data_IF_059968870781
#
_entry.id   IF_059968870781
#
_cell.length_a   1.000
_cell.length_b   1.000
_cell.length_c   1.000
_cell.angle_alpha   90.00
_cell.angle_beta   90.00
_cell.angle_gamma   90.00
#
_symmetry.space_group_name_H-M   'P 1'
#
loop_
_entity.id
_entity.type
_entity.pdbx_description
1 polymer ?
#
# COMPACT_ATOMS: atom_id res chain seq x y z
N UNK A 1 7.25 -4.82 -23.56
CA UNK A 1 7.12 -4.39 -21.57
C UNK A 1 7.87 -2.96 -21.60
N UNK A 2 7.50 -2.16 -21.26
CA UNK A 2 7.96 -1.10 -20.27
C UNK A 2 8.35 -0.94 -19.37
N UNK A 3 9.58 -1.24 -19.13
CA UNK A 3 10.31 -2.00 -17.96
C UNK A 3 10.14 -0.47 -16.82
N UNK A 4 10.65 0.84 -17.45
CA UNK A 4 10.59 1.75 -16.36
C UNK A 4 9.18 2.47 -16.66
N UNK A 5 8.00 2.27 -17.06
CA UNK A 5 6.77 2.33 -16.68
C UNK A 5 6.35 1.54 -15.21
N UNK A 6 6.79 0.42 -15.97
CA UNK A 6 6.31 -0.84 -14.43
C UNK A 6 6.82 -0.37 -13.19
N UNK A 7 8.43 0.40 -13.21
CA UNK A 7 9.04 0.40 -12.19
C UNK A 7 8.13 1.58 -11.78
N UNK A 8 7.51 2.78 -12.82
CA UNK A 8 7.40 4.06 -11.86
C UNK A 8 5.83 3.65 -11.18
N UNK A 9 5.38 2.81 -11.30
CA UNK A 9 3.84 2.71 -11.13
C UNK A 9 3.91 1.84 -9.83
N UNK A 10 4.90 0.59 -9.91
CA UNK A 10 4.69 -0.48 -8.92
C UNK A 10 5.63 0.30 -7.79
N UNK A 11 6.51 1.61 -7.82
CA UNK A 11 6.88 1.56 -6.77
C UNK A 11 6.25 2.82 -6.10
N UNK A 12 5.00 3.71 -7.49
CA UNK A 12 4.71 4.93 -6.68
C UNK A 12 3.24 4.23 -5.42
N UNK A 13 3.60 4.94 -4.52
CA UNK A 13 2.74 4.42 -2.73
C UNK A 13 1.26 4.90 -3.53
N UNK A 14 -0.08 3.83 -3.24
CA UNK A 14 -1.29 3.66 -3.47
C UNK A 14 -1.78 2.69 -2.98
N UNK A 15 -1.91 3.06 -1.50
CA UNK A 15 -3.03 2.22 -0.88
C UNK A 15 -4.58 2.65 -1.16
N UNK A 16 -5.66 1.81 -1.10
CA UNK A 16 -6.87 2.14 -0.84
C UNK A 16 -7.25 3.67 -0.23
N UNK A 17 -8.13 4.41 -1.43
CA UNK A 17 -8.16 6.00 -0.71
C UNK A 17 -7.07 6.97 -0.36
N UNK A 18 -5.31 6.42 -1.24
CA UNK A 18 -4.44 6.85 -1.10
C UNK A 18 -3.47 6.93 -2.63
N UNK A 19 -4.28 6.85 -3.65
CA UNK A 19 -3.39 6.41 -4.85
C UNK A 19 -3.23 7.61 -5.87
N UNK A 20 -3.40 9.04 -5.23
CA UNK A 20 -2.48 9.97 -5.71
C UNK A 20 -1.40 9.74 -6.91
N UNK A 21 -0.15 9.62 -5.84
CA UNK A 21 0.71 9.32 -6.64
C UNK A 21 0.75 8.16 -8.23
N UNK A 22 0.40 7.37 -7.66
CA UNK A 22 -0.35 6.19 -8.58
C UNK A 22 -0.88 6.45 -10.07
N UNK A 23 -2.01 7.31 -9.62
CA UNK A 23 -3.18 8.08 -10.04
C UNK A 23 -2.21 9.29 -11.17
N UNK A 24 -1.52 9.87 -10.90
CA UNK A 24 -0.67 11.00 -11.51
C UNK A 24 0.21 9.82 -12.31
N UNK A 25 1.06 8.89 -11.96
CA UNK A 25 2.19 7.84 -13.07
C UNK A 25 1.18 7.49 -14.03
N UNK A 26 0.26 6.95 -13.60
CA UNK A 26 -0.66 6.08 -14.80
C UNK A 26 -1.22 7.15 -15.73
N UNK A 27 -1.71 8.51 -15.26
CA UNK A 27 -2.09 9.79 -15.92
C UNK A 27 -1.21 9.95 -17.22
N UNK A 28 -0.11 10.21 -16.23
CA UNK A 28 1.29 10.74 -17.64
C UNK A 28 1.92 9.73 -18.20
N UNK A 29 1.49 8.44 -18.08
CA UNK A 29 1.76 7.46 -19.52
C UNK A 29 0.11 7.33 -20.23
N UNK A 30 -0.67 7.71 -20.34
CA UNK A 30 -1.99 7.86 -21.05
C UNK A 30 -1.76 8.55 -22.04
N UNK A 31 -2.74 9.15 -23.30
CA UNK A 31 -2.77 9.80 -24.02
C UNK A 31 -3.24 11.30 -23.85
N UNK A 32 -2.77 12.26 -24.56
CA UNK A 32 -3.28 13.29 -24.11
C UNK A 32 -4.73 13.93 -24.21
N UNK A 33 -5.08 14.52 -23.21
CA UNK A 33 -6.87 14.32 -22.60
C UNK A 33 -7.51 13.92 -22.05
N UNK A 34 -6.41 12.45 -21.35
CA UNK A 34 -6.77 11.75 -20.34
C UNK A 34 -7.18 12.50 -18.49
N UNK A 35 -8.26 12.31 -18.09
CA UNK A 35 -8.80 12.89 -17.18
C UNK A 35 -8.46 11.98 -15.69
N UNK A 36 -8.73 12.66 -14.50
CA UNK A 36 -8.86 12.46 -13.23
C UNK A 36 -9.60 13.12 -12.66
N UNK A 37 -11.10 11.87 -11.99
CA UNK A 37 -11.84 12.66 -11.16
C UNK A 37 -11.59 12.29 -9.40
N UNK A 38 -12.66 13.33 -9.05
CA UNK A 38 -12.37 13.66 -7.76
C UNK A 38 -12.03 11.96 -6.72
N UNK A 39 -11.95 10.74 -7.14
CA UNK A 39 -11.84 9.48 -6.43
C UNK A 39 -10.75 8.71 -7.16
N UNK A 40 -9.89 10.13 -7.80
CA UNK A 40 -8.34 9.17 -8.69
C UNK A 40 -8.96 8.46 -9.48
N UNK A 41 -9.93 8.05 -10.06
CA UNK A 41 -10.34 6.99 -11.46
C UNK A 41 -9.67 8.07 -12.35
N UNK A 42 -8.73 7.24 -13.40
CA UNK A 42 -8.12 7.97 -14.52
C UNK A 42 -8.79 7.29 -15.91
N UNK A 43 -9.35 8.42 -16.81
CA UNK A 43 -10.14 8.25 -17.83
C UNK A 43 -9.13 8.45 -19.08
N UNK A 44 -8.98 7.58 -20.13
CA UNK A 44 -8.12 7.92 -21.40
C UNK A 44 -9.20 7.26 -22.77
N UNK A 45 -10.16 7.92 -23.30
CA UNK A 45 -10.33 7.59 -24.65
C UNK A 45 -9.45 7.20 -25.42
N UNK A 46 -9.18 6.00 -26.01
CA UNK A 46 -8.01 5.88 -27.00
C UNK A 46 -9.17 5.69 -28.54
N UNK A 47 -10.34 5.83 -28.68
CA UNK A 47 -10.96 5.96 -29.87
C UNK A 47 -11.92 7.41 -29.57
N UNK A 48 -12.53 7.84 -30.65
CA UNK A 48 -13.46 8.82 -30.36
C UNK A 48 -14.51 7.93 -30.18
N UNK A 49 -16.05 8.31 -29.65
CA UNK A 49 -17.23 7.54 -29.24
C UNK A 49 -17.93 7.60 -30.37
N UNK A 50 -18.32 7.20 -31.54
CA UNK A 50 -18.54 7.08 -32.11
C UNK A 50 -20.18 6.28 -32.55
N UNK A 51 -20.84 6.20 -31.63
CA UNK A 51 -22.32 5.38 -31.29
C UNK A 51 -22.35 4.17 -31.73
N UNK A 52 -21.15 3.36 -31.86
CA UNK A 52 -21.01 1.97 -32.19
C UNK A 52 -20.53 0.88 -30.86
N UNK A 53 -20.59 -0.14 -30.38
CA UNK A 53 -20.34 -0.84 -29.55
C UNK A 53 -18.81 -0.31 -28.79
N UNK A 54 -18.86 0.07 -27.89
CA UNK A 54 -17.41 0.49 -26.88
C UNK A 54 -17.18 -0.63 -26.32
N UNK A 55 -15.78 -1.03 -26.18
CA UNK A 55 -14.96 -1.94 -25.34
C UNK A 55 -14.04 -0.75 -23.86
N UNK A 56 -14.57 -1.02 -22.32
CA UNK A 56 -14.32 -0.84 -21.88
C UNK A 56 -13.03 -1.66 -21.07
N UNK A 57 -11.71 -1.58 -20.78
CA UNK A 57 -11.02 -1.23 -20.55
C UNK A 57 -10.76 -0.77 -19.22
N UNK A 58 -11.03 -2.32 -18.10
CA UNK A 58 -10.77 -1.39 -16.56
C UNK A 58 -9.68 -2.49 -15.60
N UNK A 59 -9.20 -1.30 -14.79
CA UNK A 59 -8.07 -1.93 -13.65
C UNK A 59 -7.74 -0.98 -12.46
N UNK A 60 -7.55 -1.90 -11.38
CA UNK A 60 -7.46 -0.94 -10.77
C UNK A 60 -5.83 -0.32 -10.25
N UNK A 61 -5.74 0.80 -9.66
CA UNK A 61 -4.70 1.54 -9.16
C UNK A 61 -4.08 0.70 -7.37
N UNK A 62 -5.06 0.96 -6.74
CA UNK A 62 -4.63 0.90 -5.33
C UNK A 62 -3.70 -0.77 -5.27
N UNK A 63 -3.08 -0.39 -4.03
CA UNK A 63 -2.21 -1.37 -3.63
C UNK A 63 -2.87 -1.83 -2.31
N UNK A 64 -2.61 -3.25 -1.80
CA UNK A 64 -3.08 -3.67 -0.33
C UNK A 64 -1.62 -2.85 0.69
N UNK A 65 -2.72 -2.19 1.62
CA UNK A 65 -2.01 -1.25 3.03
C UNK A 65 -2.72 -1.79 4.23
N UNK A 66 -2.61 -0.56 4.69
CA UNK A 66 -2.74 -0.18 5.93
C UNK A 66 -3.20 0.74 6.52
N UNK A 67 -3.84 1.25 7.29
CA UNK A 67 -4.37 2.47 7.75
C UNK A 67 -3.88 2.62 9.43
N UNK A 68 -3.17 3.50 10.33
CA UNK A 68 -2.81 4.00 11.40
C UNK A 68 -4.06 3.92 11.94
N UNK A 69 -4.76 3.23 13.23
CA UNK A 69 -5.77 3.05 13.80
C UNK A 69 -5.49 4.05 14.95
N UNK A 70 -4.39 3.31 15.85
CA UNK A 70 -4.23 3.91 17.07
C UNK A 70 -3.14 4.16 17.23
N UNK A 71 -2.00 4.39 18.22
CA UNK A 71 -0.93 4.59 18.53
C UNK A 71 -0.20 3.88 20.10
N UNK A 72 -1.06 2.58 19.62
CA UNK A 72 -0.68 1.79 21.10
C UNK A 72 -0.87 0.52 21.05
N UNK A 73 -1.05 -0.38 21.14
CA UNK A 73 -0.34 -2.09 20.92
C UNK A 73 -1.41 -2.67 20.08
N UNK A 74 -2.41 -2.22 19.43
CA UNK A 74 -3.14 -2.93 18.37
C UNK A 74 -3.81 -1.67 17.37
N UNK A 75 -3.24 -1.25 16.96
CA UNK A 75 -3.49 -0.13 15.86
C UNK A 75 -3.58 -0.52 14.38
N UNK A 76 -3.83 -0.96 13.42
CA UNK A 76 -3.84 -1.25 11.79
C UNK A 76 -5.07 -1.69 11.60
N UNK A 77 -5.37 -0.38 10.86
CA UNK A 77 -6.32 -1.01 10.10
C UNK A 77 -6.15 -1.06 8.52
N UNK A 78 -6.83 -2.58 8.37
CA UNK A 78 -6.42 -3.16 6.72
C UNK A 78 -7.23 -2.27 5.47
N UNK A 79 -6.19 -2.30 4.54
CA UNK A 79 -6.49 -2.01 3.77
C UNK A 79 -6.62 -2.79 2.62
N UNK A 80 -7.69 -3.11 1.66
CA UNK A 80 -7.89 -4.72 0.78
C UNK A 80 -7.78 -5.90 1.14
N UNK A 81 -7.46 -6.46 0.21
CA UNK A 81 -7.30 -8.01 1.21
C UNK A 81 -6.70 -8.79 1.42
N UNK A 82 -6.18 -8.84 2.86
CA UNK A 82 -4.78 -9.59 3.61
C UNK A 82 -5.50 -11.10 3.73
N UNK A 83 -4.17 -11.41 3.58
CA UNK A 83 -4.27 -13.10 4.40
C UNK A 83 -3.43 -12.65 5.46
N UNK A 84 -3.66 -12.81 6.91
CA UNK A 84 -3.06 -12.64 7.74
C UNK A 84 -1.79 -13.30 8.36
N UNK A 85 -1.31 -14.45 7.62
CA UNK A 85 -0.24 -15.10 8.07
C UNK A 85 0.76 -14.73 7.08
N UNK A 86 0.19 -13.72 6.02
CA UNK A 86 1.41 -13.32 5.04
C UNK A 86 1.84 -11.59 5.63
N UNK A 87 1.48 -11.04 6.66
CA UNK A 87 1.45 -10.15 7.07
C UNK A 87 2.92 -9.89 7.88
N UNK A 88 3.31 -10.34 8.74
CA UNK A 88 4.06 -10.40 9.78
C UNK A 88 5.76 -10.21 8.97
N UNK A 89 6.97 -9.49 9.48
CA UNK A 89 7.73 -9.59 8.88
C UNK A 89 8.13 -8.88 7.81
N UNK A 90 6.90 -8.16 7.55
CA UNK A 90 7.44 -7.46 6.36
C UNK A 90 7.76 -5.58 6.48
N UNK A 91 8.38 -4.87 5.93
CA UNK A 91 8.63 -3.46 6.02
C UNK A 91 7.54 -2.79 4.91
N UNK A 92 7.42 -2.14 5.42
CA UNK A 92 6.06 -0.76 5.32
C UNK A 92 6.53 0.37 5.33
N UNK A 93 6.36 1.49 4.84
CA UNK A 93 6.63 2.83 4.91
C UNK A 93 5.34 3.32 5.35
N UNK A 94 5.10 4.16 6.40
CA UNK A 94 4.42 4.80 6.72
C UNK A 94 4.18 6.49 6.25
N UNK A 95 3.32 7.03 5.36
CA UNK A 95 2.90 7.97 5.00
C UNK A 95 2.84 8.91 6.18
N UNK A 96 3.10 9.98 6.77
CA UNK A 96 3.10 10.90 7.75
C UNK A 96 2.65 12.14 7.17
N UNK A 97 1.67 12.43 8.37
CA UNK A 97 0.58 13.93 8.31
C UNK A 97 1.37 15.06 7.61
N UNK A 98 3.31 15.09 7.79
CA UNK A 98 4.03 16.11 7.23
C UNK A 98 4.26 15.66 6.10
N UNK A 99 4.02 14.73 5.29
CA UNK A 99 4.35 13.98 4.09
C UNK A 99 5.83 13.49 3.72
N UNK A 100 6.69 13.30 5.24
CA UNK A 100 7.35 12.22 5.31
C UNK A 100 7.15 10.50 4.80
N UNK A 101 7.83 9.82 4.90
CA UNK A 101 7.91 8.51 4.96
C UNK A 101 8.59 7.47 6.11
N UNK A 102 7.96 7.28 6.69
CA UNK A 102 8.77 6.39 8.10
C UNK A 102 8.20 5.00 7.68
N UNK A 103 10.08 4.38 7.61
CA UNK A 103 9.86 2.74 7.26
C UNK A 103 9.20 2.08 8.98
N UNK A 104 8.65 0.75 8.85
CA UNK A 104 7.90 0.38 9.98
C UNK A 104 8.17 -1.16 9.53
N UNK A 105 8.28 -2.08 10.67
CA UNK A 105 8.22 -3.29 10.15
C UNK A 105 6.56 -3.83 10.79
N UNK A 106 5.68 -4.97 10.34
CA UNK A 106 4.77 -5.99 10.55
C UNK A 106 5.66 -6.80 11.70
N UNK A 107 5.00 -6.96 13.16
CA UNK A 107 5.09 -7.57 13.70
C UNK A 107 4.26 -8.19 14.45
N UNK A 108 4.13 -9.78 15.57
CA UNK A 108 3.21 -10.39 15.80
C UNK A 108 3.74 -10.46 17.12
N UNK A 109 3.19 -10.65 18.25
CA UNK A 109 3.48 -11.57 20.24
C UNK A 109 4.51 -12.46 19.71
N UNK A 110 5.82 -12.02 19.90
CA UNK A 110 7.12 -13.40 20.25
C UNK A 110 6.65 -14.55 20.50
N UNK A 111 6.58 -15.96 19.67
CA UNK A 111 5.84 -17.23 20.30
C UNK A 111 6.42 -17.69 21.70
N UNK A 112 7.69 -16.68 21.82
CA UNK A 112 8.22 -17.48 23.23
C UNK A 112 7.35 -16.68 24.64
N UNK A 113 6.64 -15.28 24.43
CA UNK A 113 5.65 -14.55 25.13
C UNK A 113 4.47 -15.51 24.44
N UNK A 114 3.86 -16.08 23.78
CA UNK A 114 2.62 -16.94 23.75
C UNK A 114 2.48 -17.81 24.61
N UNK A 115 1.29 -17.84 24.97
CA UNK A 115 0.56 -19.47 25.58
C UNK A 115 0.35 -20.60 24.94
N UNK A 116 0.48 -21.81 25.37
CA UNK A 116 0.56 -22.87 24.84
C UNK A 116 -1.02 -22.67 23.67
N UNK A 117 -2.17 -22.19 23.78
CA UNK A 117 -3.28 -21.76 23.60
C UNK A 117 -2.70 -20.71 22.21
N UNK A 118 -1.99 -19.45 22.10
CA UNK A 118 -2.00 -18.36 21.53
C UNK A 118 -1.34 -19.36 20.60
N UNK A 119 0.06 -20.21 21.15
CA UNK A 119 0.60 -20.53 19.35
C UNK A 119 -0.49 -21.30 18.78
N UNK A 120 -1.24 -21.97 19.36
CA UNK A 120 -2.41 -23.16 17.94
C UNK A 120 -3.27 -22.22 17.94
N UNK A 121 -3.68 -20.84 17.76
CA UNK A 121 -4.70 -19.93 17.89
C UNK A 121 -4.00 -19.95 15.74
N UNK A 122 -5.20 -19.34 14.86
CA UNK A 122 -4.76 -18.64 13.87
C UNK A 122 -4.34 -17.22 14.41
N UNK A 123 -3.64 -16.67 13.32
CA UNK A 123 -2.76 -15.54 13.75
C UNK A 123 -4.56 -14.38 13.16
N UNK A 124 -4.73 -13.53 14.17
CA UNK A 124 -5.58 -12.61 13.74
C UNK A 124 -4.79 -11.12 13.54
N UNK A 125 -5.91 -10.59 12.42
CA UNK A 125 -5.32 -9.05 12.05
C UNK A 125 -4.80 -8.47 13.37
N UNK A 126 -5.84 -8.51 14.35
CA UNK A 126 -6.14 -7.38 15.28
C UNK A 126 -4.57 -7.49 16.35
N UNK A 127 -3.74 -8.90 16.38
CA UNK A 127 -2.49 -8.84 16.79
C UNK A 127 -1.37 -8.25 16.10
N UNK A 128 -1.77 -7.92 14.94
CA UNK A 128 -0.10 -7.82 14.14
C UNK A 128 -0.19 -6.05 14.35
N UNK A 129 0.68 -5.40 14.62
CA UNK A 129 1.42 -4.20 14.63
C UNK A 129 2.05 -3.37 13.61
N UNK A 130 2.27 -2.45 13.65
CA UNK A 130 3.64 -1.48 12.74
C UNK A 130 4.72 -0.78 14.17
N UNK A 131 5.62 -1.94 13.84
CA UNK A 131 6.82 -1.41 14.95
C UNK A 131 7.58 -0.24 14.00
N UNK A 132 7.29 1.29 14.58
CA UNK A 132 8.21 2.17 13.79
C UNK A 132 9.78 2.57 14.58
N UNK A 133 10.03 1.46 15.33
CA UNK A 133 11.39 1.77 16.20
C UNK A 133 11.48 2.65 17.45
N UNK A 134 9.79 3.04 17.56
CA UNK A 134 9.84 4.24 18.69
C UNK A 134 8.83 3.27 19.81
N UNK A 135 9.68 3.91 21.14
CA UNK A 135 9.30 3.63 22.27
C UNK A 135 8.11 4.37 23.33
N UNK A 136 7.42 5.45 22.74
CA UNK A 136 6.28 6.09 23.09
C UNK A 136 5.41 6.66 21.85
N UNK A 137 4.61 6.78 22.62
CA UNK A 137 3.46 7.79 21.41
C UNK A 137 3.38 9.16 21.17
N UNK A 138 4.55 9.69 22.20
CA UNK A 138 5.20 11.03 21.94
C UNK A 138 6.05 11.36 20.66
N UNK A 139 7.14 10.04 20.76
CA UNK A 139 8.17 9.96 19.76
C UNK A 139 7.54 9.28 18.94
N UNK A 140 6.40 8.62 18.22
CA UNK A 140 5.77 8.35 16.99
C UNK A 140 5.40 9.81 16.67
N UNK A 141 4.50 10.45 17.48
CA UNK A 141 4.04 12.31 16.94
C UNK A 141 4.52 12.99 16.39
N UNK A 142 6.31 12.80 16.83
CA UNK A 142 7.51 13.76 16.90
C UNK A 142 7.96 13.51 15.15
N UNK A 143 7.37 12.43 14.44
CA UNK A 143 7.83 11.52 14.09
C UNK A 143 6.91 11.99 12.37
N UNK A 144 5.57 12.40 13.08
CA UNK A 144 4.01 12.60 12.02
C UNK A 144 2.91 11.18 12.27
N UNK A 145 3.37 10.32 12.51
CA UNK A 145 2.66 9.19 12.74
C UNK A 145 1.00 9.69 13.69
N UNK A 146 0.36 9.41 13.13
CA UNK A 146 -0.81 9.55 13.95
C UNK A 146 -1.76 9.01 13.33
N UNK A 147 -2.98 8.67 13.81
CA UNK A 147 -4.48 8.45 13.54
C UNK A 147 -4.75 8.79 11.98
N UNK A 148 -5.05 7.64 11.03
CA UNK A 148 -5.42 7.86 9.56
C UNK A 148 -3.83 8.16 9.00
N UNK A 149 -2.98 8.24 9.49
CA UNK A 149 -1.70 7.67 8.17
C UNK A 149 -1.64 6.29 7.69
N UNK A 150 -1.70 6.37 6.36
CA UNK A 150 -1.48 4.89 5.43
C UNK A 150 -0.13 4.61 5.40
N UNK A 151 -0.41 3.09 5.28
CA UNK A 151 1.32 2.29 4.90
C UNK A 151 0.65 1.41 3.85
N UNK A 152 1.49 1.26 3.36
CA UNK A 152 2.04 0.54 1.99
C UNK A 152 3.19 -0.38 2.40
N UNK A 153 3.74 -1.85 1.58
CA UNK A 153 4.45 -2.24 1.81
C UNK A 153 5.58 -1.49 0.96
N UNK A 154 6.56 -1.77 1.62
CA UNK A 154 8.14 -1.00 1.00
C UNK A 154 8.73 -2.56 -0.11
N UNK A 155 7.91 -2.62 -1.12
CA UNK A 155 9.10 -3.48 -1.98
C UNK A 155 9.28 -2.69 -3.60
N UNK A 156 10.54 -2.91 -3.79
CA UNK A 156 11.28 -2.28 -4.83
C UNK A 156 11.17 -2.80 -5.77
N UNK A 157 10.78 -2.57 -7.19
CA UNK A 157 10.54 -3.28 -8.24
C UNK A 157 11.55 -3.39 -8.87
N UNK A 158 11.96 -4.95 -8.94
CA UNK A 158 13.01 -5.87 -9.24
C UNK A 158 12.56 -6.52 -10.90
N UNK A 159 13.79 -6.53 -12.17
CA UNK A 159 13.54 -7.37 -13.06
C UNK A 159 14.46 -8.07 -12.80
N UNK A 160 14.05 -9.52 -13.36
CA UNK A 160 15.44 -10.62 -13.89
C UNK A 160 14.91 -11.26 -15.46
N UNK A 161 16.63 -10.37 -15.94
CA UNK A 161 16.54 -10.34 -17.71
C UNK A 161 16.71 -11.53 -17.90
N UNK A 162 17.37 -12.97 -17.66
CA UNK A 162 17.18 -14.10 -17.79
C UNK A 162 15.96 -14.93 -18.11
N UNK A 163 15.19 -14.23 -17.08
CA UNK A 163 13.86 -15.71 -16.51
C UNK A 163 12.80 -14.66 -17.40
N UNK A 164 12.74 -13.55 -17.43
CA UNK A 164 11.77 -12.00 -17.64
C UNK A 164 10.98 -12.12 -16.71
N UNK A 165 11.36 -12.58 -15.44
CA UNK A 165 10.29 -12.41 -14.10
C UNK A 165 10.83 -11.11 -13.77
N UNK A 166 9.50 -9.77 -13.14
CA UNK A 166 9.41 -8.87 -12.05
C UNK A 166 8.92 -9.32 -11.25
N UNK A 167 9.17 -8.53 -10.23
CA UNK A 167 9.02 -7.83 -8.90
C UNK A 167 9.00 -6.89 -8.38
#
# INVERSE_FOLDING_TARGET
>A
MDLKLCETITNAFGPSGFENEVAAAVQAALPAGSQRDAMQNVYAPFAPLSGKSVVLLDAHLDEVGFMVQSITANGLVPLGGWVEHNVPAHIFQIRTRKGGMVRAVTASKPPHFMSAAERQAPLSMDSILLDAGVSSREQALALGIEPGCPAAPEVAFSYNEATGFAL
#
